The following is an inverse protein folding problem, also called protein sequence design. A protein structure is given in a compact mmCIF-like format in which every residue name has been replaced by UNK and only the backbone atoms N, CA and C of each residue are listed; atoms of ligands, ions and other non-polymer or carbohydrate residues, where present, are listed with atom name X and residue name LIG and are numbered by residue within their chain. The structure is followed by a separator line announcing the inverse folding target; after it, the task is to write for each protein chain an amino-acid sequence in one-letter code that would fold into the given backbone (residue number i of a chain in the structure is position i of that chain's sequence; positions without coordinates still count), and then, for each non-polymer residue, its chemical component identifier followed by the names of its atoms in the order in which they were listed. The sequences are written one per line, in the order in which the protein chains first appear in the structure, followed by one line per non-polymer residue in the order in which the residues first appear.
data_IF_387140475834
#
_entry.id   IF_387140475834
#
_cell.length_a   1.000
_cell.length_b   1.000
_cell.length_c   1.000
_cell.angle_alpha   90.00
_cell.angle_beta   90.00
_cell.angle_gamma   90.00
#
_symmetry.space_group_name_H-M   'P 1'
#
loop_
_entity.id
_entity.type
_entity.pdbx_description
1 polymer ?
#
# COMPACT_ATOMS: atom_id res chain seq x y z
N UNK A 1 -53.50 -12.13 -16.08
CA UNK A 1 -52.86 -10.75 -14.65
C UNK A 1 -52.13 -11.42 -13.78
N UNK A 2 -53.08 -12.62 -12.97
CA UNK A 2 -52.42 -13.11 -11.73
C UNK A 2 -51.09 -13.96 -11.80
N UNK A 3 -50.79 -14.51 -13.46
CA UNK A 3 -49.41 -15.40 -13.88
C UNK A 3 -48.51 -14.17 -13.57
N UNK A 4 -48.76 -12.83 -14.12
CA UNK A 4 -47.29 -11.87 -14.52
C UNK A 4 -47.15 -11.29 -12.99
N UNK A 5 -47.73 -11.62 -11.94
CA UNK A 5 -47.43 -11.26 -10.61
C UNK A 5 -46.21 -12.23 -9.78
N UNK A 6 -46.94 -13.15 -10.29
CA UNK A 6 -45.87 -14.51 -9.60
C UNK A 6 -44.94 -13.94 -10.05
N UNK A 7 -44.38 -13.78 -11.36
CA UNK A 7 -42.70 -13.71 -11.94
C UNK A 7 -42.33 -12.44 -11.46
N UNK A 8 -43.16 -11.37 -11.15
CA UNK A 8 -42.50 -10.09 -10.41
C UNK A 8 -42.19 -10.39 -9.07
N UNK A 9 -42.81 -11.19 -7.83
CA UNK A 9 -42.64 -11.59 -6.99
C UNK A 9 -41.20 -12.35 -6.67
N UNK A 10 -41.01 -13.07 -7.98
CA UNK A 10 -39.57 -14.11 -7.66
C UNK A 10 -38.28 -13.65 -8.15
N UNK A 11 -38.80 -12.39 -9.01
CA UNK A 11 -37.54 -11.37 -9.59
C UNK A 11 -37.12 -10.37 -8.13
N UNK A 12 -37.46 -10.20 -7.42
CA UNK A 12 -37.48 -9.51 -6.03
C UNK A 12 -36.98 -10.42 -5.25
N UNK A 13 -36.57 -11.64 -4.97
CA UNK A 13 -36.63 -12.70 -4.24
C UNK A 13 -34.76 -12.84 -4.35
N UNK A 14 -34.00 -12.74 -5.53
CA UNK A 14 -32.62 -12.93 -5.96
C UNK A 14 -31.85 -12.07 -5.49
N UNK A 15 -32.01 -10.72 -4.51
CA UNK A 15 -31.06 -10.17 -4.43
C UNK A 15 -30.15 -10.18 -2.75
N UNK A 16 -30.61 -11.09 -2.00
CA UNK A 16 -29.98 -11.37 -1.34
C UNK A 16 -28.79 -12.62 -1.60
N UNK A 17 -27.60 -12.28 -2.05
CA UNK A 17 -26.62 -13.06 -1.98
C UNK A 17 -25.52 -11.93 -1.81
N UNK A 18 -25.60 -11.34 -0.54
CA UNK A 18 -24.61 -10.43 -0.11
C UNK A 18 -23.26 -11.14 0.65
N UNK A 19 -22.47 -11.47 -0.54
CA UNK A 19 -21.26 -12.01 -0.33
C UNK A 19 -20.38 -11.28 1.28
N UNK A 20 -20.59 -12.12 1.75
CA UNK A 20 -19.94 -12.30 3.26
C UNK A 20 -18.53 -12.27 3.46
N UNK A 21 -17.84 -11.36 2.55
CA UNK A 21 -16.26 -11.25 2.74
C UNK A 21 -16.15 -11.00 3.72
N UNK A 22 -15.55 -12.04 4.97
CA UNK A 22 -14.43 -12.16 6.15
C UNK A 22 -13.44 -11.25 5.73
N UNK A 23 -13.82 -10.08 5.57
CA UNK A 23 -12.39 -8.92 5.87
C UNK A 23 -11.62 -9.35 7.12
N UNK A 24 -10.41 -9.25 7.37
CA UNK A 24 -9.88 -9.63 8.34
C UNK A 24 -9.67 -7.73 8.87
N UNK A 25 -10.30 -7.80 10.37
CA UNK A 25 -9.77 -6.11 10.68
C UNK A 25 -9.48 -5.25 9.59
N UNK A 26 -10.02 -4.34 9.55
CA UNK A 26 -9.39 -3.06 9.13
C UNK A 26 -8.94 -1.94 10.21
N UNK A 27 -7.99 -2.08 10.15
CA UNK A 27 -7.50 -1.55 11.39
C UNK A 27 -7.12 0.10 11.31
N UNK A 28 -8.63 0.14 11.61
CA UNK A 28 -9.01 1.63 12.63
C UNK A 28 -8.43 3.68 12.54
N UNK A 29 -7.47 3.46 11.72
CA UNK A 29 -6.87 5.02 11.32
C UNK A 29 -7.82 5.70 9.86
N UNK A 30 -7.50 7.05 10.62
CA UNK A 30 -8.16 7.43 9.22
C UNK A 30 -6.89 7.17 7.77
N UNK A 31 -5.48 7.72 8.15
CA UNK A 31 -4.71 7.42 7.41
C UNK A 31 -4.22 6.16 7.11
N UNK A 32 -4.60 5.17 7.63
CA UNK A 32 -4.60 3.30 6.58
C UNK A 32 -5.34 3.35 5.92
N UNK A 33 -6.71 3.81 5.93
CA UNK A 33 -7.82 4.01 5.15
C UNK A 33 -7.89 5.00 3.86
N UNK A 34 -7.05 6.28 4.24
CA UNK A 34 -6.68 6.78 3.06
C UNK A 34 -5.69 5.94 2.38
N UNK A 35 -4.52 5.19 2.73
CA UNK A 35 -3.73 4.51 1.75
C UNK A 35 -4.10 3.45 1.36
N UNK A 36 -4.98 2.86 2.09
CA UNK A 36 -5.86 1.70 1.42
C UNK A 36 -6.54 2.04 0.05
N UNK A 37 -7.28 3.48 -0.17
CA UNK A 37 -7.73 3.64 -0.98
C UNK A 37 -7.05 3.83 -2.07
N UNK A 38 -5.88 4.69 -2.00
CA UNK A 38 -5.01 4.90 -2.99
C UNK A 38 -4.21 4.09 -3.65
N UNK A 39 -4.09 2.95 -3.09
CA UNK A 39 -3.60 1.73 -3.36
C UNK A 39 -4.07 0.82 -4.29
N UNK A 40 -5.87 0.68 -3.99
CA UNK A 40 -6.72 0.32 -5.01
C UNK A 40 -6.77 0.87 -6.17
N UNK A 41 -6.57 2.72 -6.06
CA UNK A 41 -6.88 3.46 -7.10
C UNK A 41 -6.27 3.04 -8.36
N UNK A 42 -4.92 3.17 -7.94
CA UNK A 42 -3.49 2.94 -8.62
C UNK A 42 -3.28 1.25 -8.87
N UNK A 43 -4.78 0.31 -8.77
CA UNK A 43 -4.64 -0.70 -9.67
C UNK A 43 -4.18 -1.90 -8.54
N UNK A 44 -3.59 -1.74 -7.62
CA UNK A 44 -3.01 -3.06 -6.55
C UNK A 44 -4.20 -3.86 -5.56
N UNK A 45 -3.69 -4.75 -6.12
CA UNK A 45 -4.99 -5.69 -4.67
C UNK A 45 -4.47 -5.80 -3.58
N UNK A 46 -4.78 -4.97 -2.83
CA UNK A 46 -4.43 -4.67 -1.08
C UNK A 46 -4.87 -5.79 -0.61
N UNK A 47 -4.05 -6.64 0.08
CA UNK A 47 -3.83 -8.65 1.12
C UNK A 47 -3.94 -8.01 2.23
N UNK A 48 -3.37 -7.54 2.73
CA UNK A 48 -3.50 -6.98 4.26
C UNK A 48 -2.93 -5.53 4.48
N UNK A 49 -3.34 -4.48 5.31
CA UNK A 49 -2.96 -3.91 6.06
C UNK A 49 -1.60 -4.69 7.37
N UNK A 50 -0.19 -4.03 7.23
CA UNK A 50 0.46 -4.99 8.33
C UNK A 50 0.03 -4.24 9.62
N UNK A 51 0.50 -2.59 9.49
CA UNK A 51 0.80 -1.89 10.27
C UNK A 51 1.02 0.10 10.11
N UNK A 52 0.81 0.64 11.10
CA UNK A 52 1.94 1.70 11.18
C UNK A 52 2.97 1.59 11.36
N UNK A 53 3.63 1.67 10.53
CA UNK A 53 5.47 0.85 10.26
C UNK A 53 5.87 2.13 11.28
N UNK A 54 5.77 3.51 10.95
CA UNK A 54 6.20 4.77 11.70
C UNK A 54 5.55 5.85 11.88
N UNK A 55 5.35 6.62 12.68
CA UNK A 55 4.94 8.49 12.62
C UNK A 55 6.48 9.42 13.15
N UNK A 56 6.31 10.11 12.10
CA UNK A 56 7.14 11.02 12.60
C UNK A 56 6.73 12.53 12.18
N UNK A 57 7.98 13.44 12.71
CA UNK A 57 8.00 15.05 12.23
C UNK A 57 8.89 14.81 10.82
N UNK A 58 8.50 15.60 9.72
CA UNK A 58 9.98 15.47 8.73
C UNK A 58 10.85 16.36 8.97
N UNK A 59 12.28 16.30 9.08
CA UNK A 59 12.78 17.62 9.36
C UNK A 59 13.87 17.53 8.39
N UNK A 60 14.67 18.48 7.69
CA UNK A 60 15.70 18.49 7.32
C UNK A 60 16.97 17.49 7.64
N UNK A 61 17.39 17.34 9.10
CA UNK A 61 17.90 16.77 9.82
C UNK A 61 17.70 14.99 9.29
N UNK A 62 16.26 14.91 9.44
CA UNK A 62 16.01 13.82 8.89
C UNK A 62 16.09 13.35 7.42
N UNK A 63 15.76 13.93 6.74
CA UNK A 63 16.31 13.99 5.53
C UNK A 63 17.82 13.33 4.83
N UNK A 64 18.64 13.90 5.68
CA UNK A 64 20.15 13.86 5.52
C UNK A 64 20.32 12.79 6.57
N UNK A 65 19.36 11.81 7.26
CA UNK A 65 20.13 10.35 8.00
C UNK A 65 19.05 9.34 7.57
N UNK A 66 20.87 8.42 7.31
CA UNK A 66 20.44 7.08 7.13
C UNK A 66 18.99 6.20 8.10
N UNK A 67 18.00 5.68 7.42
CA UNK A 67 17.98 5.44 6.19
C UNK A 67 16.85 6.21 5.61
N UNK A 68 16.59 6.73 5.69
CA UNK A 68 15.50 7.57 5.39
C UNK A 68 15.68 8.92 4.34
N UNK A 69 17.06 9.36 3.89
CA UNK A 69 17.82 9.94 3.18
C UNK A 69 17.58 8.64 1.74
N UNK A 70 17.47 7.65 1.80
CA UNK A 70 17.03 6.74 0.67
C UNK A 70 16.15 6.44 0.52
N UNK A 71 14.68 6.81 1.40
CA UNK A 71 13.27 6.88 1.73
C UNK A 71 13.15 7.94 0.65
N UNK A 72 13.11 8.92 0.94
CA UNK A 72 12.84 10.17 0.59
C UNK A 72 13.43 10.19 -1.00
N UNK A 73 14.88 9.78 -1.30
CA UNK A 73 14.79 10.20 -2.93
C UNK A 73 14.45 9.45 -3.52
N UNK A 74 13.72 8.32 -3.41
CA UNK A 74 13.22 7.52 -4.40
C UNK A 74 12.35 8.37 -5.55
N UNK A 75 11.79 7.50 -6.51
CA UNK A 75 10.69 8.49 -7.70
C UNK A 75 9.72 8.71 -7.28
N UNK A 76 8.55 9.68 -7.06
CA UNK A 76 7.24 10.08 -6.67
C UNK A 76 7.54 10.72 -5.40
N UNK A 77 8.21 10.61 -4.72
CA UNK A 77 8.46 11.21 -3.08
C UNK A 77 9.28 12.56 -3.44
N UNK A 78 7.82 13.79 -2.93
CA UNK A 78 8.78 15.07 -2.58
C UNK A 78 9.12 15.62 -1.38
N UNK A 79 9.91 15.43 -0.54
CA UNK A 79 9.70 15.54 0.66
C UNK A 79 9.36 17.51 1.25
N UNK A 80 9.70 18.18 0.19
CA UNK A 80 10.26 19.66 0.42
C UNK A 80 9.46 20.56 1.22
N UNK A 81 7.65 19.76 0.32
CA UNK A 81 6.11 20.98 0.77
C UNK A 81 6.14 20.03 2.05
N UNK A 82 6.46 19.16 2.80
CA UNK A 82 6.28 18.41 3.83
C UNK A 82 7.04 18.27 4.87
N UNK A 83 7.99 19.46 5.28
CA UNK A 83 8.69 19.73 6.18
C UNK A 83 8.25 20.68 7.50
N UNK A 84 8.23 20.02 8.28
CA UNK A 84 7.54 20.11 9.67
C UNK A 84 6.36 19.47 10.10
N UNK A 85 5.80 19.18 8.95
CA UNK A 85 4.37 17.63 9.14
C UNK A 85 4.80 16.90 9.76
N UNK A 86 4.18 15.82 10.12
CA UNK A 86 3.57 14.74 11.00
C UNK A 86 3.80 13.68 9.34
N UNK A 87 4.07 12.85 8.77
CA UNK A 87 4.14 11.55 8.45
C UNK A 87 3.91 10.62 8.67
N UNK A 88 3.09 10.35 8.41
CA UNK A 88 2.34 8.34 8.94
C UNK A 88 2.83 7.32 7.83
N UNK A 89 3.45 6.34 8.02
CA UNK A 89 4.05 5.30 6.99
C UNK A 89 2.58 4.36 7.70
N UNK A 90 1.78 3.98 6.51
CA UNK A 90 1.10 2.86 6.81
C UNK A 90 1.57 1.47 6.14
N UNK A 91 1.70 0.55 6.64
CA UNK A 91 2.46 -0.67 5.80
C UNK A 91 1.11 -1.74 4.91
N UNK A 92 1.38 -1.83 3.84
CA UNK A 92 0.62 -3.13 3.38
C UNK A 92 1.36 -3.99 2.85
N UNK A 93 0.67 -5.21 2.83
CA UNK A 93 1.06 -6.84 1.53
C UNK A 93 -0.03 -5.99 0.20
N UNK A 94 0.67 -5.88 -0.61
CA UNK A 94 0.02 -5.93 -1.60
C UNK A 94 0.19 -6.65 -3.10
N UNK A 95 -0.43 -7.36 -4.23
CA UNK A 95 -0.20 -7.49 -5.25
C UNK A 95 -0.54 -7.37 -6.70
N UNK A 96 -0.53 -7.36 -7.64
CA UNK A 96 -0.92 -6.63 -8.81
C UNK A 96 0.39 -5.39 -8.69
N UNK A 97 1.53 -5.60 -8.46
CA UNK A 97 2.94 -4.64 -8.00
C UNK A 97 3.67 -5.05 -9.09
N UNK A 98 4.65 -4.16 -9.78
CA UNK A 98 5.65 -4.42 -11.03
C UNK A 98 6.76 -5.35 -9.89
N UNK A 99 6.90 -5.26 -8.95
CA UNK A 99 7.58 -6.47 -8.03
C UNK A 99 7.32 -7.67 -6.98
N UNK A 100 6.14 -7.60 -8.07
CA UNK A 100 5.72 -9.23 -7.23
C UNK A 100 6.70 -10.78 -8.33
N UNK A 101 6.96 -10.06 -9.09
CA UNK A 101 7.81 -11.33 -9.91
C UNK A 101 9.55 -10.73 -9.70
N UNK A 102 9.94 -9.98 -8.91
CA UNK A 102 10.94 -9.42 -8.44
C UNK A 102 12.47 -10.33 -8.16
N UNK A 103 13.47 -10.69 -8.97
CA UNK A 103 14.46 -11.49 -8.55
C UNK A 103 15.97 -11.16 -8.50
N UNK A 104 16.86 -11.14 -7.61
CA UNK A 104 18.01 -10.44 -7.08
C UNK A 104 18.81 -11.95 -7.11
N UNK A 105 20.32 -11.66 -7.50
CA UNK A 105 21.57 -12.37 -7.23
C UNK A 105 21.03 -13.36 -6.02
N UNK A 106 21.83 -14.52 -6.33
CA UNK A 106 21.44 -15.83 -5.07
C UNK A 106 20.25 -16.47 -5.07
N UNK A 107 19.49 -16.29 -5.89
CA UNK A 107 17.63 -16.65 -5.93
C UNK A 107 17.21 -16.54 -5.24
N UNK A 108 17.20 -14.98 -4.94
CA UNK A 108 16.31 -14.21 -3.64
C UNK A 108 14.99 -13.76 -4.46
N UNK A 109 13.83 -14.03 -4.52
CA UNK A 109 12.66 -13.65 -5.39
C UNK A 109 11.47 -13.39 -4.30
N UNK A 110 10.64 -12.08 -5.12
CA UNK A 110 9.51 -12.13 -4.48
C UNK A 110 8.52 -13.76 -4.55
N UNK A 111 7.42 -13.58 -3.79
CA UNK A 111 6.45 -14.58 -3.52
C UNK A 111 5.22 -14.31 -4.17
N UNK A 112 5.42 -13.26 -5.26
CA UNK A 112 4.29 -12.79 -5.85
C UNK A 112 3.40 -11.98 -5.17
N UNK A 113 3.94 -10.97 -4.05
CA UNK A 113 3.91 -10.16 -3.32
C UNK A 113 4.74 -8.77 -2.99
N UNK A 114 4.26 -8.02 -2.45
CA UNK A 114 4.64 -6.58 -2.36
C UNK A 114 4.43 -5.63 -1.16
N UNK A 115 5.31 -5.53 -0.08
CA UNK A 115 5.08 -4.37 0.96
C UNK A 115 5.17 -3.58 0.49
N UNK A 116 4.15 -2.68 0.66
CA UNK A 116 4.10 -1.18 0.59
C UNK A 116 4.40 -0.23 2.02
N UNK A 117 4.74 0.94 1.40
CA UNK A 117 5.15 1.73 3.19
C UNK A 117 4.23 3.01 2.11
N UNK A 118 3.15 3.37 2.55
CA UNK A 118 2.59 4.55 1.82
C UNK A 118 2.98 6.13 3.24
N UNK A 119 3.11 6.81 2.36
CA UNK A 119 3.49 8.37 3.12
C UNK A 119 2.20 8.68 3.09
N UNK A 120 1.35 9.22 4.31
CA UNK A 120 0.49 9.79 4.37
C UNK A 120 0.52 11.39 5.26
N UNK A 121 0.12 12.28 4.86
CA UNK A 121 0.26 13.77 5.58
C UNK A 121 -1.02 14.46 5.25
N UNK A 122 -1.30 15.22 6.39
CA UNK A 122 -2.63 15.94 6.34
C UNK A 122 -3.67 15.09 5.60
N UNK A 123 -3.98 14.03 5.93
CA UNK A 123 -4.76 13.66 4.90
C UNK A 123 -4.77 13.07 3.76
N UNK A 124 -2.94 13.21 3.00
CA UNK A 124 -3.18 13.36 1.45
C UNK A 124 -1.89 11.82 1.33
N UNK A 125 -1.88 11.31 0.06
CA UNK A 125 -0.86 10.53 0.07
C UNK A 125 0.15 11.21 -0.48
N UNK A 126 1.43 11.25 -0.04
CA UNK A 126 2.75 12.00 -0.99
C UNK A 126 3.60 11.07 -1.09
N UNK A 127 3.60 10.09 -1.12
CA UNK A 127 4.74 9.16 -2.01
C UNK A 127 5.04 7.72 -1.10
N UNK A 128 5.61 7.04 -0.94
CA UNK A 128 5.66 6.16 -0.23
C UNK A 128 7.32 5.15 -0.89
N UNK A 129 7.04 3.94 -0.25
CA UNK A 129 8.17 3.02 -1.16
C UNK A 129 7.49 1.01 -1.15
N UNK A 130 7.98 0.97 -1.86
CA UNK A 130 8.00 -0.81 -2.10
C UNK A 130 9.02 -1.54 -1.74
N UNK A 131 8.87 -3.20 -1.20
CA UNK A 131 9.38 -3.87 -1.30
C UNK A 131 9.12 -5.06 -1.04
N UNK A 132 10.03 -6.22 -2.28
CA UNK A 132 9.62 -7.17 -2.08
C UNK A 132 8.88 -8.29 -1.55
N UNK A 133 8.16 -9.07 -1.00
CA UNK A 133 7.78 -9.72 -0.02
C UNK A 133 8.71 -10.84 -0.27
N UNK A 134 9.72 -11.82 0.70
CA UNK A 134 10.51 -12.99 0.85
C UNK A 134 11.76 -12.53 1.12
N UNK A 135 12.50 -10.86 0.42
CA UNK A 135 13.57 -10.92 0.35
C UNK A 135 13.95 -9.93 1.77
N UNK A 136 13.15 -10.29 3.14
CA UNK A 136 13.65 -9.37 4.16
C UNK A 136 14.65 -9.69 4.69
N UNK A 137 15.09 -11.36 4.33
CA UNK A 137 16.10 -11.43 5.25
C UNK A 137 17.58 -11.46 4.27
N UNK A 138 17.58 -10.72 3.17
CA UNK A 138 18.46 -10.50 2.49
C UNK A 138 19.42 -9.49 2.77
N UNK A 139 20.60 -9.43 2.29
CA UNK A 139 21.57 -8.23 2.07
C UNK A 139 21.36 -7.01 1.85
N UNK A 140 19.84 -6.69 1.28
CA UNK A 140 19.54 -5.63 0.66
C UNK A 140 19.50 -4.01 1.45
N UNK A 141 20.67 -3.93 1.66
CA UNK A 141 20.96 -2.99 2.02
C UNK A 141 20.69 -1.62 1.65
N UNK A 142 19.40 -1.14 1.77
CA UNK A 142 18.97 -0.08 1.24
C UNK A 142 17.89 0.03 -0.26
N UNK A 143 17.66 -1.07 -0.21
CA UNK A 143 17.12 -1.75 -1.29
C UNK A 143 15.55 -1.57 -1.49
N UNK A 144 14.96 -0.31 -1.24
CA UNK A 144 13.73 0.14 -1.27
C UNK A 144 13.32 0.71 -2.49
N UNK A 145 12.50 0.05 -3.97
CA UNK A 145 11.85 1.11 -4.59
C UNK A 145 10.72 2.29 -4.74
N UNK A 146 10.54 3.06 -5.28
CA UNK A 146 9.50 4.16 -5.18
C UNK A 146 8.08 3.01 -4.53
N UNK A 147 6.91 3.52 -4.42
CA UNK A 147 6.06 3.33 -4.28
C UNK A 147 4.98 2.33 -5.67
N UNK A 148 5.63 2.43 -6.94
CA UNK A 148 5.40 2.30 -7.57
C UNK A 148 6.14 1.07 -8.39
N UNK A 149 7.57 0.82 -7.76
CA UNK A 149 8.76 -0.35 -8.06
C UNK A 149 9.74 0.54 -8.96
N UNK A 150 9.68 1.97 -9.43
CA UNK A 150 10.71 2.51 -9.50
C UNK A 150 11.93 2.73 -8.69
N UNK A 151 13.14 2.90 -9.68
CA UNK A 151 14.50 3.35 -9.03
C UNK A 151 14.77 4.66 -9.14
N UNK A 152 15.88 5.19 -8.37
CA UNK A 152 16.63 6.36 -9.17
C UNK A 152 17.63 6.00 -10.30
N UNK A 153 17.30 6.11 -11.66
CA UNK A 153 18.01 5.89 -12.66
C UNK A 153 19.40 6.90 -12.64
#
# INVERSE_FOLDING_TARGET
MKLLYSILLIFLLIISSGCQQNDPAVTDSITSTIAKEYLEQEGYEVLSYEKLQESYTLTKKKLETLPYQFYWMMPGNDPYPHIGKTVDVEKFLVRNHPLDDWECCGGIKAKGKVYTYVYVVEGKVIGGTSFPYGAENSDLGGGYWSLDGRTDE
#
